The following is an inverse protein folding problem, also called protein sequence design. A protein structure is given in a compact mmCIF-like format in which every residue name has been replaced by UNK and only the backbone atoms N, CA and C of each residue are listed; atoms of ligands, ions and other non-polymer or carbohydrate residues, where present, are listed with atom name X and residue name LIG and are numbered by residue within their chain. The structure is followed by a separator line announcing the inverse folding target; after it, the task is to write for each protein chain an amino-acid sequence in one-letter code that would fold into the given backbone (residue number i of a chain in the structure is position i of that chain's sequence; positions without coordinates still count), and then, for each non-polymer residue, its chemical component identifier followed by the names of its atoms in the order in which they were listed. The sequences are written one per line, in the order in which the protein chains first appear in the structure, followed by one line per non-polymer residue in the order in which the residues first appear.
data_IF_783996717510
#
_entry.id   IF_783996717510
#
_cell.length_a   1.000
_cell.length_b   1.000
_cell.length_c   1.000
_cell.angle_alpha   90.00
_cell.angle_beta   90.00
_cell.angle_gamma   90.00
#
_symmetry.space_group_name_H-M   'P 1'
#
loop_
_entity.id
_entity.type
_entity.pdbx_description
1 polymer ?
#
# COMPACT_ATOMS: atom_id res chain seq x y z
N UNK A 1 -11.08 -48.26 9.19
CA UNK A 1 -11.26 -47.32 7.68
C UNK A 1 -10.56 -46.21 7.87
N UNK A 2 -9.26 -46.30 6.29
CA UNK A 2 -8.40 -45.18 6.41
C UNK A 2 -8.56 -44.68 5.34
N UNK A 3 -9.08 -42.93 6.07
CA UNK A 3 -8.93 -41.93 4.67
C UNK A 3 -7.52 -41.31 3.92
N UNK A 4 -6.94 -41.84 3.08
CA UNK A 4 -6.67 -41.27 2.29
C UNK A 4 -6.36 -40.10 1.99
N UNK A 5 -5.62 -39.02 2.30
CA UNK A 5 -5.65 -37.72 1.81
C UNK A 5 -5.15 -37.69 0.45
N UNK A 6 -5.77 -37.27 -0.23
CA UNK A 6 -4.82 -36.91 -1.41
C UNK A 6 -3.80 -35.94 -2.06
N UNK A 7 -2.61 -35.68 -1.51
CA UNK A 7 -1.78 -34.78 -1.90
C UNK A 7 -2.80 -33.84 -3.88
N UNK A 8 -2.99 -33.12 -3.53
CA UNK A 8 -3.11 -31.66 -4.76
C UNK A 8 -1.92 -31.67 -4.59
N UNK A 9 -1.27 -31.55 -5.65
CA UNK A 9 0.07 -30.78 -6.11
C UNK A 9 -0.34 -29.84 -7.27
N UNK A 10 -0.10 -28.98 -6.97
CA UNK A 10 0.38 -28.02 -8.42
C UNK A 10 0.16 -26.52 -7.94
N UNK A 11 0.51 -25.72 -8.02
CA UNK A 11 0.57 -24.17 -8.22
C UNK A 11 1.93 -23.82 -8.13
N UNK A 12 2.20 -23.12 -9.57
CA UNK A 12 3.29 -22.72 -10.39
C UNK A 12 4.45 -22.63 -9.84
N UNK A 13 5.54 -23.13 -10.03
CA UNK A 13 7.00 -22.52 -8.89
C UNK A 13 7.49 -21.72 -9.46
N UNK A 14 7.06 -20.34 -9.82
CA UNK A 14 8.20 -19.48 -9.98
C UNK A 14 7.64 -17.99 -9.35
N UNK A 15 6.32 -18.56 -8.60
CA UNK A 15 5.85 -17.45 -7.50
C UNK A 15 6.35 -17.37 -6.23
N UNK A 16 6.71 -18.06 -6.10
CA UNK A 16 7.88 -19.34 -4.75
C UNK A 16 9.09 -19.00 -4.61
N UNK A 17 10.12 -19.24 -6.21
CA UNK A 17 11.04 -18.41 -5.92
C UNK A 17 10.99 -17.47 -6.17
N UNK A 18 10.32 -16.28 -6.17
CA UNK A 18 10.98 -14.86 -6.08
C UNK A 18 9.95 -13.98 -4.96
N UNK A 19 9.53 -14.83 -3.80
CA UNK A 19 9.32 -14.22 -3.11
C UNK A 19 10.67 -14.48 -1.83
N UNK A 20 11.27 -15.84 -2.03
CA UNK A 20 12.55 -16.04 -1.89
C UNK A 20 13.64 -15.12 -2.00
N UNK A 21 13.77 -14.65 -3.10
CA UNK A 21 14.69 -13.61 -3.31
C UNK A 21 14.50 -11.94 -2.69
N UNK A 22 12.91 -11.99 -2.57
CA UNK A 22 12.81 -10.80 -1.90
C UNK A 22 13.06 -10.68 -0.24
N UNK A 23 13.04 -11.81 0.02
CA UNK A 23 13.43 -12.08 1.65
C UNK A 23 14.63 -11.90 1.87
N UNK A 24 15.85 -12.25 0.66
CA UNK A 24 17.24 -11.91 0.55
C UNK A 24 17.49 -10.53 1.00
N UNK A 25 16.96 -9.87 -0.12
CA UNK A 25 17.15 -8.39 -0.25
C UNK A 25 17.29 -7.27 0.85
N UNK A 26 18.27 -7.11 1.84
CA UNK A 26 18.81 -6.29 2.19
C UNK A 26 17.40 -5.16 2.98
N UNK A 27 17.32 -4.31 1.27
CA UNK A 27 16.55 -2.91 1.44
C UNK A 27 15.06 -3.45 1.46
N UNK A 28 14.53 -4.33 1.30
CA UNK A 28 13.08 -5.04 1.50
C UNK A 28 12.96 -5.77 3.02
N UNK A 29 14.30 -6.23 3.64
CA UNK A 29 13.85 -6.71 4.76
C UNK A 29 14.13 -5.50 6.07
N UNK A 30 14.91 -4.65 5.43
CA UNK A 30 14.43 -3.76 6.55
C UNK A 30 13.42 -3.29 6.51
N UNK A 31 12.78 -2.75 5.38
CA UNK A 31 11.47 -2.11 5.32
C UNK A 31 10.40 -3.10 6.05
N UNK A 32 10.08 -4.58 5.34
CA UNK A 32 9.40 -5.25 5.98
C UNK A 32 10.04 -5.03 7.68
N UNK A 33 10.79 -5.13 8.55
CA UNK A 33 10.95 -5.16 9.78
C UNK A 33 10.05 -3.70 10.54
N UNK A 34 10.17 -2.32 9.80
CA UNK A 34 9.60 -1.26 10.22
C UNK A 34 8.57 -1.29 10.08
N UNK A 35 7.94 -1.75 8.94
CA UNK A 35 6.34 -1.85 8.60
C UNK A 35 5.69 -2.74 9.53
N UNK A 36 6.37 -3.73 9.71
CA UNK A 36 5.82 -4.79 10.55
C UNK A 36 6.00 -4.32 12.27
N UNK A 37 6.35 -3.62 12.56
CA UNK A 37 6.39 -2.61 13.43
C UNK A 37 5.18 -1.90 13.99
N UNK A 38 4.74 -1.45 12.61
CA UNK A 38 3.65 -0.15 12.79
C UNK A 38 2.25 -1.30 12.52
N UNK A 39 2.42 -2.10 11.86
CA UNK A 39 1.45 -2.63 11.15
C UNK A 39 0.82 -3.56 12.38
N UNK A 40 2.04 -4.41 13.27
CA UNK A 40 1.34 -4.52 14.98
C UNK A 40 0.53 -3.45 15.60
N UNK A 41 0.43 -2.31 15.63
CA UNK A 41 -0.34 -1.54 16.43
C UNK A 41 -1.47 -1.48 16.21
N UNK A 42 -2.72 -1.04 17.21
CA UNK A 42 -4.10 -0.67 16.70
C UNK A 42 -3.81 0.50 16.01
N UNK A 43 -4.86 0.16 15.18
CA UNK A 43 -4.48 0.99 13.81
C UNK A 43 -5.35 2.61 14.16
N UNK A 44 -6.26 2.37 15.02
CA UNK A 44 -6.93 3.79 15.26
C UNK A 44 -6.41 4.46 16.22
N UNK A 45 -5.15 4.27 16.83
CA UNK A 45 -4.52 4.78 17.93
C UNK A 45 -3.58 5.83 17.56
N UNK A 46 -3.47 5.95 15.81
CA UNK A 46 -2.56 7.35 15.32
C UNK A 46 -3.32 7.98 14.88
N UNK A 47 -2.31 9.49 15.24
CA UNK A 47 -2.84 10.72 14.68
C UNK A 47 -3.63 11.03 13.50
N UNK A 48 -4.72 11.36 13.28
CA UNK A 48 -5.23 12.14 11.86
C UNK A 48 -4.07 12.64 11.04
N UNK A 49 -3.86 12.63 9.58
CA UNK A 49 -3.51 12.80 8.92
C UNK A 49 -3.84 14.40 8.49
N UNK A 50 -3.38 15.22 8.77
CA UNK A 50 -3.99 16.94 8.59
C UNK A 50 -4.16 16.95 7.13
N UNK A 51 -3.72 15.98 5.85
CA UNK A 51 -4.10 15.54 4.66
C UNK A 51 -4.98 14.89 4.13
N UNK A 52 -6.22 15.50 4.50
CA UNK A 52 -7.15 14.07 3.79
C UNK A 52 -6.94 13.33 2.48
N UNK A 53 -6.09 13.35 1.93
CA UNK A 53 -5.61 12.69 0.30
C UNK A 53 -4.32 12.31 0.60
N UNK A 54 -3.44 11.70 0.36
CA UNK A 54 -1.80 11.14 -0.05
C UNK A 54 -2.05 10.18 -0.76
N UNK A 55 -1.05 10.15 -1.97
CA UNK A 55 -0.98 9.22 -2.91
C UNK A 55 0.47 9.17 -3.33
N UNK A 56 1.22 8.03 -3.36
CA UNK A 56 2.53 7.67 -3.71
C UNK A 56 2.38 7.40 -5.65
N UNK A 57 3.23 8.71 -6.24
CA UNK A 57 3.30 8.85 -7.68
C UNK A 57 4.14 8.05 -7.57
N UNK A 58 4.80 7.25 -9.22
CA UNK A 58 5.93 6.34 -9.11
C UNK A 58 5.79 6.64 -10.96
N UNK A 59 6.58 7.83 -11.44
CA UNK A 59 6.53 7.39 -12.94
C UNK A 59 8.12 6.28 -13.49
N UNK A 60 7.55 5.73 -14.21
CA UNK A 60 8.80 4.57 -14.89
C UNK A 60 9.97 4.43 -15.02
N UNK A 61 10.63 5.94 -15.99
CA UNK A 61 11.33 5.75 -16.52
C UNK A 61 11.37 4.85 -17.61
N UNK A 62 12.35 4.08 -17.84
CA UNK A 62 13.04 3.09 -18.78
C UNK A 62 12.42 1.62 -17.92
N UNK A 63 11.91 1.57 -16.44
CA UNK A 63 11.76 0.82 -15.67
C UNK A 63 10.77 -0.21 -16.38
N UNK A 64 11.11 -1.67 -16.30
CA UNK A 64 9.46 -2.26 -16.87
C UNK A 64 8.17 -1.94 -15.66
N UNK A 65 7.47 -2.06 -16.35
CA UNK A 65 6.39 -1.63 -15.04
C UNK A 65 5.75 -2.68 -15.01
N UNK A 66 6.11 -4.10 -15.47
CA UNK A 66 5.15 -5.63 -15.05
C UNK A 66 6.57 -6.01 -13.93
N UNK A 67 7.73 -5.58 -13.98
CA UNK A 67 8.78 -5.40 -12.84
C UNK A 67 8.07 -5.24 -11.67
N UNK A 68 8.07 -3.75 -11.44
CA UNK A 68 7.70 -3.00 -10.61
C UNK A 68 6.60 -3.34 -9.89
N UNK A 69 5.21 -3.83 -10.35
CA UNK A 69 4.19 -4.10 -10.02
C UNK A 69 4.10 -5.44 -9.45
N UNK A 70 5.15 -6.83 -10.04
CA UNK A 70 5.51 -7.89 -9.64
C UNK A 70 6.43 -7.79 -8.11
N UNK A 71 7.32 -6.88 -8.61
CA UNK A 71 7.97 -6.65 -7.02
C UNK A 71 7.34 -5.75 -5.64
N UNK A 72 6.36 -4.96 -6.57
CA UNK A 72 5.29 -4.68 -5.52
C UNK A 72 4.33 -5.22 -4.41
N UNK A 73 3.71 -6.10 -5.59
CA UNK A 73 2.55 -7.21 -4.84
C UNK A 73 3.31 -8.22 -4.47
N UNK A 74 4.43 -8.77 -4.47
CA UNK A 74 4.94 -10.08 -3.77
C UNK A 74 5.57 -9.35 -2.34
N UNK A 75 6.36 -8.14 -2.51
CA UNK A 75 6.52 -6.89 -1.48
C UNK A 75 5.22 -7.06 -0.39
N UNK A 76 4.13 -6.22 -0.64
CA UNK A 76 3.06 -6.29 0.00
C UNK A 76 2.13 -8.15 0.70
N UNK A 77 2.31 -8.62 -0.19
CA UNK A 77 2.04 -9.87 0.05
C UNK A 77 2.87 -10.77 1.22
N UNK A 78 3.87 -10.26 1.32
CA UNK A 78 5.16 -10.83 2.19
C UNK A 78 5.21 -9.93 3.76
N UNK A 79 4.20 -8.91 3.84
CA UNK A 79 3.67 -7.84 4.52
C UNK A 79 2.36 -8.32 5.03
N UNK A 80 1.94 -9.25 4.73
CA UNK A 80 0.55 -9.90 5.08
C UNK A 80 -0.72 -9.26 4.13
N UNK A 81 -0.72 -8.34 3.30
CA UNK A 81 -1.68 -8.22 2.20
C UNK A 81 -1.99 -9.17 1.64
N UNK A 82 -3.26 -9.24 1.42
CA UNK A 82 -4.11 -9.97 0.40
C UNK A 82 -4.56 -9.43 -0.63
N UNK A 83 -4.35 -9.89 -2.11
CA UNK A 83 -5.34 -9.13 -3.09
C UNK A 83 -6.53 -9.77 -3.17
N UNK A 84 -7.53 -8.71 -2.67
CA UNK A 84 -9.12 -8.68 -2.72
C UNK A 84 -9.70 -8.70 -4.20
N UNK A 85 -8.87 -7.57 -4.88
CA UNK A 85 -9.61 -7.56 -5.98
C UNK A 85 -8.07 -6.82 -7.28
N UNK A 86 -8.44 -7.38 -8.58
CA UNK A 86 -7.64 -7.14 -9.39
C UNK A 86 -8.52 -6.95 -10.75
N UNK A 87 -8.50 -5.84 -11.34
CA UNK A 87 -8.85 -5.06 -12.45
C UNK A 87 -8.50 -4.53 -13.13
N UNK A 88 -8.50 -4.39 -14.74
CA UNK A 88 -8.07 -4.06 -15.91
C UNK A 88 -7.24 -2.15 -15.75
N UNK A 89 -5.94 -2.39 -14.69
CA UNK A 89 -5.21 -1.17 -14.50
C UNK A 89 -5.20 -0.85 -13.24
N UNK A 90 -5.52 -1.67 -11.93
CA UNK A 90 -6.10 -1.38 -10.85
C UNK A 90 -6.02 -3.07 -9.63
N UNK A 91 -5.39 -3.05 -9.08
CA UNK A 91 -4.88 -3.46 -7.77
C UNK A 91 -5.68 -3.60 -6.47
N UNK A 92 -6.45 -4.17 -5.83
CA UNK A 92 -6.30 -3.76 -4.68
C UNK A 92 -6.05 -4.93 -3.14
N UNK A 93 -5.16 -4.65 -2.73
CA UNK A 93 -4.87 -4.93 -1.70
C UNK A 93 -5.68 -4.70 -0.13
N UNK A 94 -5.67 -5.92 1.01
CA UNK A 94 -6.16 -5.73 2.03
C UNK A 94 -5.45 -6.35 3.24
N UNK A 95 -4.77 -5.47 4.55
CA UNK A 95 -4.73 -6.07 5.50
C UNK A 95 -5.52 -6.02 6.76
N UNK A 96 -5.91 -7.31 7.03
CA UNK A 96 -6.68 -7.23 8.07
C UNK A 96 -6.43 -7.03 9.70
N UNK A 97 -6.96 -6.11 10.22
CA UNK A 97 -6.55 -6.29 11.92
C UNK A 97 -7.89 -6.81 12.84
N UNK A 98 -8.89 -6.59 12.34
CA UNK A 98 -10.09 -7.27 12.89
C UNK A 98 -11.11 -7.22 11.51
N UNK A 99 -12.44 -7.90 11.97
CA UNK A 99 -13.34 -7.94 11.26
C UNK A 99 -14.36 -6.68 10.59
N UNK A 100 -13.73 -5.52 11.61
CA UNK A 100 -14.53 -4.10 11.23
C UNK A 100 -13.62 -3.34 11.22
N UNK A 101 -11.99 -3.54 11.25
CA UNK A 101 -11.19 -2.30 10.67
C UNK A 101 -9.70 -3.05 9.68
N UNK A 102 -9.72 -2.64 8.67
CA UNK A 102 -8.78 -3.32 7.74
C UNK A 102 -8.06 -2.18 6.65
N UNK A 103 -6.67 -1.97 6.98
CA UNK A 103 -5.90 -1.40 6.04
C UNK A 103 -6.31 -1.71 4.13
N UNK A 104 -6.29 -0.69 3.47
CA UNK A 104 -6.28 -0.96 1.94
C UNK A 104 -5.05 -0.20 1.40
N UNK A 105 -4.75 -0.72 0.49
CA UNK A 105 -3.85 -0.81 -0.43
C UNK A 105 -4.31 -0.64 -1.69
N UNK A 106 -4.27 0.08 -2.86
CA UNK A 106 -4.82 0.56 -4.21
C UNK A 106 -3.51 0.77 -4.99
N UNK A 107 -3.43 0.15 -6.27
CA UNK A 107 -2.69 0.18 -7.18
C UNK A 107 -2.55 0.38 -8.38
N UNK A 108 -3.13 1.50 -8.61
CA UNK A 108 -3.52 1.67 -9.92
C UNK A 108 -2.17 2.00 -10.98
N UNK A 109 -2.25 0.97 -12.06
CA UNK A 109 -1.30 1.24 -12.59
C UNK A 109 -1.74 2.01 -14.26
N UNK A 110 -1.18 2.55 -14.90
CA UNK A 110 -1.37 3.28 -16.28
C UNK A 110 -0.26 3.54 -16.79
N UNK A 111 -0.18 3.86 -18.17
CA UNK A 111 1.22 3.19 -19.58
C UNK A 111 2.41 3.48 -18.14
N UNK A 112 2.77 4.47 -18.09
CA UNK A 112 4.29 4.97 -17.90
C UNK A 112 4.28 5.49 -16.20
N UNK A 113 2.89 4.98 -15.41
CA UNK A 113 2.76 5.47 -14.14
C UNK A 113 2.00 4.73 -13.04
N UNK A 114 2.52 4.42 -12.30
CA UNK A 114 2.33 3.79 -11.09
C UNK A 114 1.64 5.14 -9.74
N UNK A 115 0.14 4.72 -9.09
CA UNK A 115 -0.62 5.16 -8.45
C UNK A 115 -0.86 4.80 -7.29
N UNK A 116 -0.03 5.03 -6.01
CA UNK A 116 -0.34 3.97 -5.07
C UNK A 116 -1.14 5.01 -3.94
N UNK A 117 -2.36 4.06 -3.22
CA UNK A 117 -3.06 5.04 -2.26
C UNK A 117 -3.41 4.00 -0.76
N UNK A 118 -3.38 4.90 -0.07
CA UNK A 118 -3.37 3.90 1.49
C UNK A 118 -5.03 4.19 2.00
N UNK A 119 -5.88 3.63 2.96
CA UNK A 119 -6.67 4.13 3.91
C UNK A 119 -7.20 3.09 4.56
N UNK A 120 -7.70 3.66 5.93
CA UNK A 120 -8.28 2.21 6.99
C UNK A 120 -10.04 2.48 6.82
N UNK A 121 -10.59 0.94 6.51
CA UNK A 121 -11.63 1.03 6.51
C UNK A 121 -12.26 0.73 7.93
N UNK A 122 -13.60 1.53 8.90
CA UNK A 122 -13.90 1.00 10.00
C UNK A 122 -15.16 0.70 9.56
N UNK A 123 -15.36 -0.28 10.45
CA UNK A 123 -16.88 -0.92 10.92
C UNK A 123 -17.98 -1.03 9.41
N UNK A 124 -19.28 -1.41 9.55
CA UNK A 124 -19.87 -1.94 8.52
C UNK A 124 -20.37 -1.02 7.89
N UNK A 125 -20.68 0.37 8.22
CA UNK A 125 -20.60 1.40 7.65
C UNK A 125 -20.01 1.86 6.45
N UNK A 126 -18.41 1.30 6.55
CA UNK A 126 -17.43 1.84 5.44
C UNK A 126 -16.78 3.16 5.95
N UNK A 127 -16.73 4.04 7.29
CA UNK A 127 -16.02 4.91 7.82
C UNK A 127 -14.53 4.78 6.78
N UNK A 128 -14.00 5.37 5.41
CA UNK A 128 -12.41 5.69 5.49
C UNK A 128 -11.78 6.83 6.38
N UNK A 129 -10.86 6.46 6.92
CA UNK A 129 -10.04 6.80 7.69
C UNK A 129 -8.38 7.48 7.23
N UNK A 130 -7.68 8.03 7.07
CA UNK A 130 -6.51 8.17 6.42
C UNK A 130 -5.53 9.21 8.20
N UNK A 131 -4.88 8.24 8.11
CA UNK A 131 -3.96 8.85 9.85
C UNK A 131 -2.55 8.06 9.29
N UNK A 132 -1.67 8.62 10.06
CA UNK A 132 -0.29 8.59 10.57
C UNK A 132 -0.17 7.30 9.80
N UNK A 133 -0.35 5.85 9.92
CA UNK A 133 -0.14 4.73 9.32
C UNK A 133 -0.18 4.73 8.08
N UNK A 134 -1.19 4.70 7.75
CA UNK A 134 -1.51 5.34 6.37
C UNK A 134 -0.48 6.21 5.10
N UNK A 135 -0.09 6.85 6.23
CA UNK A 135 1.38 7.47 5.15
C UNK A 135 3.14 6.92 5.64
N UNK A 136 2.97 6.49 6.71
CA UNK A 136 4.27 5.64 6.44
C UNK A 136 3.96 4.58 5.54
N UNK A 137 3.14 4.08 5.70
CA UNK A 137 3.07 2.90 5.01
C UNK A 137 3.20 3.47 3.55
N UNK A 138 2.86 4.88 2.44
CA UNK A 138 3.31 4.89 1.48
C UNK A 138 4.71 5.73 1.43
N UNK A 139 5.46 6.00 2.53
CA UNK A 139 6.38 6.49 2.77
C UNK A 139 7.66 5.49 2.83
N UNK A 140 7.40 4.49 3.23
CA UNK A 140 8.32 3.10 3.33
C UNK A 140 8.21 2.87 1.85
N UNK A 141 7.01 2.58 1.25
CA UNK A 141 7.02 2.19 -0.22
C UNK A 141 7.86 3.13 -1.53
N UNK A 142 7.65 4.05 -0.97
CA UNK A 142 8.33 5.19 -1.38
C UNK A 142 9.91 5.19 -1.67
N UNK A 143 10.25 5.00 -0.30
CA UNK A 143 11.66 4.94 -0.17
C UNK A 143 12.09 3.46 -1.01
N UNK A 144 11.62 2.15 -0.42
CA UNK A 144 11.62 0.88 -0.71
C UNK A 144 11.43 1.14 -2.77
N UNK A 145 10.61 1.94 -3.61
CA UNK A 145 10.88 2.08 -4.92
C UNK A 145 12.14 2.76 -5.26
N UNK A 146 12.55 3.96 -4.80
CA UNK A 146 13.59 4.39 -5.04
C UNK A 146 14.86 3.81 -4.64
N UNK A 147 14.59 3.43 -3.98
CA UNK A 147 16.41 2.81 -3.46
C UNK A 147 16.24 0.81 -4.45
N UNK A 148 15.17 0.68 -4.43
CA UNK A 148 15.40 -0.71 -6.00
C UNK A 148 15.02 -0.54 -7.04
N UNK A 149 14.60 0.99 -7.69
CA UNK A 149 14.98 1.36 -8.80
C UNK A 149 15.50 2.50 -9.40
N UNK A 150 16.59 2.83 -9.62
CA UNK A 150 17.16 4.22 -9.82
C UNK A 150 16.55 4.69 -10.26
N UNK A 151 16.17 4.46 -11.51
CA UNK A 151 15.50 5.55 -12.71
C UNK A 151 14.20 5.85 -12.42
N UNK A 152 13.57 5.24 -11.59
CA UNK A 152 12.21 5.64 -10.89
C UNK A 152 12.08 6.90 -10.38
N UNK A 153 11.22 7.83 -11.01
CA UNK A 153 10.94 9.19 -9.96
C UNK A 153 9.82 8.68 -9.28
N UNK A 154 9.70 8.71 -7.69
CA UNK A 154 8.81 8.43 -7.19
C UNK A 154 8.64 9.71 -6.31
N UNK A 155 7.08 10.29 -5.94
CA UNK A 155 7.21 11.25 -4.79
C UNK A 155 5.36 11.49 -4.19
N UNK A 156 5.42 11.69 -3.20
CA UNK A 156 4.22 12.01 -2.68
C UNK A 156 3.19 12.90 -3.10
N UNK A 157 2.26 12.86 -3.53
CA UNK A 157 1.08 14.00 -3.94
C UNK A 157 -0.19 14.15 -2.61
N UNK A 158 0.16 15.37 -2.25
CA UNK A 158 -1.12 15.88 -1.05
C UNK A 158 -2.27 16.76 -2.02
N UNK A 159 -3.39 16.59 -1.73
CA UNK A 159 -4.18 17.37 -1.74
C UNK A 159 -5.20 17.65 -0.20
N UNK A 160 -4.72 18.93 -0.04
CA UNK A 160 -5.26 19.49 1.28
C UNK A 160 -6.70 20.10 0.93
N UNK A 161 -7.95 19.25 1.50
CA UNK A 161 -9.14 20.33 1.74
C UNK A 161 -9.09 21.60 1.72
N UNK A 162 -8.50 22.46 0.98
CA UNK A 162 -8.83 23.95 1.20
C UNK A 162 -10.15 24.51 1.97
N UNK A 163 -10.74 24.06 2.99
CA UNK A 163 -11.78 24.49 3.76
C UNK A 163 -11.49 25.58 4.26
N UNK A 164 -10.70 26.75 3.35
CA UNK A 164 -10.85 28.17 4.20
C UNK A 164 -12.27 28.48 4.24
N UNK A 165 -13.29 28.63 4.79
CA UNK A 165 -14.55 29.15 5.52
C UNK A 165 -13.73 30.77 4.91
N UNK A 166 -13.48 31.29 4.00
CA UNK A 166 -13.53 32.97 4.03
C UNK A 166 -14.58 33.28 4.62
N UNK A 167 -14.89 33.31 5.73
CA UNK A 167 -15.20 34.34 6.92
C UNK A 167 -14.68 36.05 5.99
N UNK A 168 -15.45 36.28 5.11
CA UNK A 168 -15.54 37.75 4.65
C UNK A 168 -15.59 38.63 6.19
N UNK A 169 -13.86 39.67 5.61
CA UNK A 169 -14.00 40.67 6.88
C UNK A 169 -14.92 41.27 6.77
N UNK A 170 -16.18 41.51 8.04
CA UNK A 170 -17.07 42.29 8.52
C UNK A 170 -16.17 43.81 8.64
N UNK A 171 -16.07 44.63 7.42
CA UNK A 171 -15.23 45.90 7.96
C UNK A 171 -17.05 46.38 7.86
N UNK A 172 -16.63 46.98 9.45
CA UNK A 172 -18.32 47.79 9.79
C UNK A 172 -17.14 48.91 9.94
N UNK A 173 -17.67 49.67 9.09
CA UNK A 173 -17.86 51.03 8.66
C UNK A 173 -18.29 52.03 9.82
#
# INVERSE_FOLDING_TARGET
MSFKIKNKKFINDNSYIKSFELLEDPISQNTLIRLNEFLSHNPLKHDLDPYNYRKLVCNLGSTSKKEVLSYLSNFVTNLGFQLIHEMQGEDHYRYFYSKEISLHLLVFNTKNKIRIESHIDVGIHKQTIQNHLTVIILSELHALLRKRFSTITAYVKYTTKLSFKKESPKLLI
#
